data_IF_338734893929
#
_entry.id   IF_338734893929
#
_cell.length_a   1.000
_cell.length_b   1.000
_cell.length_c   1.000
_cell.angle_alpha   90.00
_cell.angle_beta   90.00
_cell.angle_gamma   90.00
#
_symmetry.space_group_name_H-M   'P 1'
#
loop_
_entity.id
_entity.type
_entity.pdbx_description
1 polymer ?
#
# COMPACT_ATOMS: atom_id res chain seq x y z
N UNK A 1 -23.94 -13.06 8.72
CA UNK A 1 -23.99 -13.17 8.67
C UNK A 1 -23.70 -13.03 8.48
N UNK A 2 -23.53 -13.15 8.49
CA UNK A 2 -22.92 -12.96 9.03
C UNK A 2 -22.16 -12.60 8.15
N UNK A 3 -22.16 -12.59 8.22
CA UNK A 3 -21.96 -11.88 8.40
C UNK A 3 -21.30 -11.66 7.85
N UNK A 4 -21.27 -11.92 7.62
CA UNK A 4 -20.64 -11.77 7.62
C UNK A 4 -20.15 -11.46 7.17
N UNK A 5 -20.67 -11.50 7.06
CA UNK A 5 -20.12 -11.17 6.76
C UNK A 5 -20.12 -10.78 5.93
N UNK A 6 -20.18 -10.84 5.99
CA UNK A 6 -19.99 -10.56 5.92
C UNK A 6 -19.69 -9.99 5.08
N UNK A 7 -20.01 -10.67 5.31
CA UNK A 7 -19.88 -9.74 4.87
C UNK A 7 -19.19 -9.67 4.15
N UNK A 8 -19.59 -9.89 4.40
CA UNK A 8 -18.59 -9.81 4.38
C UNK A 8 -18.44 -9.45 3.71
N UNK A 9 -18.55 -10.05 3.56
CA UNK A 9 -18.73 -9.87 3.06
C UNK A 9 -18.77 -9.67 2.48
N UNK A 10 -19.17 -9.34 2.12
CA UNK A 10 -18.84 -9.25 0.99
C UNK A 10 -18.90 -8.85 0.06
N UNK A 11 -19.61 -8.37 -0.19
CA UNK A 11 -19.41 -8.31 -0.92
C UNK A 11 -18.74 -6.81 -1.02
N UNK A 12 -19.10 -7.25 -0.83
CA UNK A 12 -17.98 -6.56 0.31
C UNK A 12 -16.81 -6.59 -0.48
N UNK A 13 -16.78 -8.15 -1.36
CA UNK A 13 -15.80 -8.49 -1.26
C UNK A 13 -14.72 -7.49 -2.09
N UNK A 14 -15.71 -7.18 -3.28
CA UNK A 14 -15.31 -5.98 -4.19
C UNK A 14 -14.67 -4.94 -3.68
N UNK A 15 -15.03 -4.43 -3.18
CA UNK A 15 -14.74 -3.17 -1.82
C UNK A 15 -13.88 -3.70 -0.89
N UNK A 16 -13.17 -4.91 -0.25
CA UNK A 16 -12.28 -4.86 0.06
C UNK A 16 -11.11 -5.47 -1.10
N UNK A 17 -11.23 -5.76 -1.99
CA UNK A 17 -10.17 -5.81 -2.81
C UNK A 17 -9.54 -4.77 -3.18
N UNK A 18 -10.73 -3.46 -3.11
CA UNK A 18 -9.75 -2.51 -3.89
C UNK A 18 -10.10 -1.11 -2.68
N UNK A 19 -9.38 -1.17 -1.47
CA UNK A 19 -9.42 -0.16 -0.62
C UNK A 19 -8.44 0.59 -0.46
N UNK A 20 -7.91 1.50 -0.11
CA UNK A 20 -6.72 2.33 -0.11
C UNK A 20 -6.20 2.02 0.70
N UNK A 21 -6.84 1.60 2.31
CA UNK A 21 -6.02 1.33 2.93
C UNK A 21 -5.05 -0.26 3.45
N UNK A 22 -3.84 0.26 3.25
CA UNK A 22 -2.81 -1.29 3.07
C UNK A 22 -3.26 -1.95 4.51
N UNK A 23 -3.27 -3.28 4.57
CA UNK A 23 -3.48 -3.98 5.82
C UNK A 23 -2.31 -4.38 6.15
N UNK A 24 -2.31 -4.54 7.54
CA UNK A 24 -1.11 -4.32 8.49
C UNK A 24 -0.37 -5.35 8.17
N UNK A 25 -0.31 -6.74 7.81
CA UNK A 25 0.23 -7.87 7.30
C UNK A 25 1.17 -7.68 6.40
N UNK A 26 0.20 -7.04 4.80
CA UNK A 26 0.99 -6.15 3.99
C UNK A 26 1.87 -5.13 4.19
N UNK A 27 1.77 -4.17 5.25
CA UNK A 27 2.80 -3.75 5.90
C UNK A 27 3.76 -4.34 5.99
N UNK A 28 3.92 -4.94 7.20
CA UNK A 28 5.07 -5.93 7.43
C UNK A 28 6.02 -6.86 6.53
N UNK A 29 5.14 -7.25 5.79
CA UNK A 29 6.04 -7.84 4.63
C UNK A 29 6.68 -7.16 3.99
N UNK A 30 6.35 -5.57 3.64
CA UNK A 30 6.88 -4.99 2.69
C UNK A 30 7.77 -3.83 3.72
N UNK A 31 7.67 -4.03 4.66
CA UNK A 31 9.01 -3.78 5.66
C UNK A 31 9.64 -4.37 5.91
N UNK A 32 9.81 -5.57 6.24
CA UNK A 32 10.63 -6.63 6.28
C UNK A 32 11.36 -6.74 5.06
N UNK A 33 10.84 -6.64 3.90
CA UNK A 33 11.24 -6.66 2.56
C UNK A 33 11.80 -6.00 1.72
N UNK A 34 11.69 -4.32 2.31
CA UNK A 34 12.71 -3.56 2.38
C UNK A 34 13.27 -3.07 3.10
N UNK A 35 13.45 -3.84 4.50
CA UNK A 35 14.29 -3.57 5.34
C UNK A 35 13.88 -1.75 5.68
N UNK A 36 12.78 -1.52 6.29
CA UNK A 36 12.98 -0.07 6.78
C UNK A 36 13.28 0.89 6.17
N UNK A 37 13.53 0.77 4.99
CA UNK A 37 14.58 1.74 4.14
C UNK A 37 13.99 2.41 3.21
N UNK A 38 13.88 3.52 2.78
CA UNK A 38 13.44 4.12 1.46
C UNK A 38 14.35 3.34 0.60
N UNK A 39 13.06 2.64 -0.86
CA UNK A 39 14.16 1.92 -1.71
C UNK A 39 14.84 3.08 -2.83
N UNK A 40 14.48 4.21 -2.41
CA UNK A 40 15.33 5.04 -4.02
C UNK A 40 16.48 5.53 -3.17
N UNK A 41 16.52 5.51 -1.68
CA UNK A 41 17.35 6.10 -1.23
C UNK A 41 18.18 5.79 0.01
N UNK A 42 17.24 4.97 0.60
CA UNK A 42 17.99 3.82 2.03
C UNK A 42 17.90 4.48 3.27
N UNK A 43 16.94 6.02 3.13
CA UNK A 43 16.61 6.98 4.53
C UNK A 43 15.67 5.98 5.59
N UNK A 44 15.98 5.96 6.81
CA UNK A 44 15.23 5.60 7.30
C UNK A 44 14.24 6.59 7.91
N UNK A 45 13.85 7.39 7.45
CA UNK A 45 13.18 8.46 8.19
C UNK A 45 11.88 9.21 7.20
N UNK A 46 10.80 8.91 8.23
CA UNK A 46 9.55 9.74 7.40
C UNK A 46 9.47 8.67 5.96
N UNK A 47 9.12 7.49 6.41
CA UNK A 47 8.80 6.19 5.49
C UNK A 47 7.24 6.18 5.69
N UNK A 48 7.08 6.49 4.21
CA UNK A 48 5.55 6.06 3.92
C UNK A 48 5.18 4.60 3.13
N UNK A 49 4.18 3.86 3.36
CA UNK A 49 4.05 2.99 2.19
C UNK A 49 3.31 3.80 0.75
N UNK A 50 3.93 3.06 -0.14
CA UNK A 50 3.00 3.84 -0.93
C UNK A 50 2.75 2.30 -2.32
N UNK A 51 1.84 2.86 -2.99
CA UNK A 51 1.40 2.14 -4.19
C UNK A 51 2.05 2.62 -5.32
N UNK A 52 2.53 1.45 -5.72
CA UNK A 52 3.92 1.71 -6.83
C UNK A 52 3.02 1.72 -8.35
N UNK A 53 1.91 1.45 -8.05
CA UNK A 53 0.96 1.46 -9.16
C UNK A 53 -0.31 2.17 -8.39
N UNK A 54 -0.31 3.63 -8.80
CA UNK A 54 -1.30 4.17 -8.17
C UNK A 54 -2.20 3.63 -7.51
N UNK A 55 -3.08 3.28 -6.54
CA UNK A 55 -4.37 3.49 -6.22
C UNK A 55 -5.71 3.62 -7.30
N UNK A 56 -5.72 5.21 -7.27
CA UNK A 56 -6.46 5.64 -8.46
C UNK A 56 -6.47 5.20 -9.96
N UNK A 57 -5.30 4.38 -9.99
CA UNK A 57 -5.00 3.70 -11.58
C UNK A 57 -5.77 2.25 -11.48
N UNK A 58 -6.00 1.74 -10.00
CA UNK A 58 -6.39 0.41 -9.71
C UNK A 58 -5.36 -0.20 -9.41
N UNK A 59 -4.63 0.74 -8.58
CA UNK A 59 -3.65 -0.12 -8.13
C UNK A 59 -3.86 -0.72 -6.47
N UNK A 60 -3.73 -2.62 -6.43
CA UNK A 60 -3.44 -3.10 -5.27
C UNK A 60 -2.90 -2.45 -4.50
N UNK A 61 -4.39 -2.32 -2.71
CA UNK A 61 -3.43 -2.34 -1.37
C UNK A 61 -3.18 -3.49 -0.77
N UNK A 62 -3.71 -4.65 -1.52
CA UNK A 62 -3.22 -5.78 -0.69
C UNK A 62 -2.00 -7.00 -0.92
N UNK A 63 -1.61 -5.87 -2.55
CA UNK A 63 -0.63 -7.36 -3.09
C UNK A 63 0.76 -6.42 -2.49
N UNK A 64 1.37 -7.48 -1.73
CA UNK A 64 2.55 -6.76 -1.32
C UNK A 64 3.83 -6.62 -2.49
N UNK A 65 3.39 -7.37 -3.72
CA UNK A 65 4.37 -6.71 -5.09
C UNK A 65 3.81 -5.12 -5.66
N UNK A 66 2.99 -4.56 -5.30
CA UNK A 66 2.52 -3.23 -5.40
C UNK A 66 2.51 -2.11 -4.17
N UNK A 67 3.56 -2.77 -2.80
CA UNK A 67 3.79 -1.75 -2.09
C UNK A 67 5.00 -1.77 -1.73
N UNK A 68 5.42 -0.43 -1.60
CA UNK A 68 6.91 -0.17 -0.98
C UNK A 68 7.28 0.95 -0.06
N UNK A 69 8.36 0.70 0.61
CA UNK A 69 8.51 2.13 1.53
C UNK A 69 9.12 2.89 0.69
N UNK A 70 8.67 4.39 0.92
CA UNK A 70 8.95 5.54 0.44
C UNK A 70 9.40 6.55 1.63
N UNK A 71 10.09 7.42 1.13
CA UNK A 71 10.67 8.50 2.24
C UNK A 71 10.23 9.76 1.67
N UNK A 72 9.37 10.63 2.70
CA UNK A 72 8.47 11.49 2.08
C UNK A 72 9.21 12.72 1.38
N UNK A 73 10.26 12.29 0.92
CA UNK A 73 10.63 13.73 -0.33
C UNK A 73 10.44 12.73 -1.57
N UNK A 74 11.21 11.27 -1.38
CA UNK A 74 10.72 10.46 -2.53
C UNK A 74 9.66 10.50 -3.17
N UNK A 75 8.57 9.99 -2.21
CA UNK A 75 6.72 9.94 -2.25
C UNK A 75 6.08 11.06 -2.74
N UNK A 76 6.97 12.51 -2.25
CA UNK A 76 6.07 13.38 -2.68
C UNK A 76 6.92 13.75 -4.14
N UNK A 77 8.12 13.18 -4.75
CA UNK A 77 8.55 13.20 -5.77
C UNK A 77 7.67 12.51 -7.34
N UNK A 78 7.55 11.36 -6.16
CA UNK A 78 6.79 10.46 -7.48
C UNK A 78 5.11 11.00 -7.67
N UNK A 79 4.51 11.61 -6.69
CA UNK A 79 3.46 11.71 -6.52
C UNK A 79 3.14 12.80 -7.67
N UNK A 80 4.18 13.85 -7.82
CA UNK A 80 4.57 15.41 -8.47
C UNK A 80 4.37 14.46 -10.44
N UNK A 81 5.33 13.43 -10.33
CA UNK A 81 5.20 13.30 -11.65
C UNK A 81 3.94 12.35 -12.00
N UNK A 82 3.72 12.06 -11.42
CA UNK A 82 1.91 11.47 -11.60
C UNK A 82 0.93 12.07 -12.41
N UNK A 83 1.27 13.52 -11.12
CA UNK A 83 0.24 14.45 -11.97
C UNK A 83 0.37 15.36 -13.17
#
# INVERSE_FOLDING_TARGET
LGDPDPKLVNSRAADLAHNRIIPSAVKQAVWKRDQGKCIDCGSEDNLHFDHILPFSKGGSSVLVDNIQLLCARHNLKKSNKLL
#
